data_IF_875856117565
#
_entry.id   IF_875856117565
#
_cell.length_a   1.000
_cell.length_b   1.000
_cell.length_c   1.000
_cell.angle_alpha   90.00
_cell.angle_beta   90.00
_cell.angle_gamma   90.00
#
_symmetry.space_group_name_H-M   'P 1'
#
loop_
_entity.id
_entity.type
_entity.pdbx_description
1 polymer ?
#
# COMPACT_ATOMS: atom_id res chain seq x y z
N UNK A 1 40.73 42.61 33.60
CA UNK A 1 39.91 42.19 32.97
C UNK A 1 40.24 41.60 31.70
N UNK A 2 39.97 40.33 31.49
CA UNK A 2 40.08 39.48 30.27
C UNK A 2 39.08 38.65 30.31
N UNK A 3 38.03 39.35 29.78
CA UNK A 3 36.63 38.26 29.14
C UNK A 3 36.72 36.98 28.17
N UNK A 4 37.01 36.02 28.75
CA UNK A 4 36.81 34.64 27.68
C UNK A 4 35.34 34.70 27.15
N UNK A 5 36.00 35.04 25.89
CA UNK A 5 34.71 34.10 24.69
C UNK A 5 34.86 33.16 24.08
N UNK A 6 34.14 32.18 24.60
CA UNK A 6 33.92 31.03 24.34
C UNK A 6 32.50 31.22 23.33
N UNK A 7 32.76 30.88 22.02
CA UNK A 7 31.51 30.94 21.02
C UNK A 7 31.37 29.06 21.21
N UNK A 8 30.32 29.19 21.80
CA UNK A 8 29.53 28.07 21.52
C UNK A 8 28.78 27.45 20.33
N UNK A 9 29.33 26.67 19.38
CA UNK A 9 28.81 26.29 18.15
C UNK A 9 27.46 25.09 18.53
N UNK A 10 26.50 25.76 18.72
CA UNK A 10 25.30 25.10 19.22
C UNK A 10 25.02 23.82 17.78
N UNK A 11 25.42 22.46 18.17
CA UNK A 11 25.19 21.58 16.85
C UNK A 11 23.60 21.06 16.98
N UNK A 12 23.03 21.78 16.46
CA UNK A 12 20.91 21.83 16.45
C UNK A 12 20.99 19.96 15.59
N UNK A 13 21.75 18.60 16.70
CA UNK A 13 21.16 17.44 15.89
C UNK A 13 19.94 17.10 15.61
N UNK A 14 19.02 17.57 14.01
CA UNK A 14 17.79 17.21 13.85
C UNK A 14 17.69 15.86 14.67
N UNK A 15 17.35 15.69 15.45
CA UNK A 15 16.81 14.29 15.70
C UNK A 15 15.66 14.25 14.87
N UNK A 16 15.66 13.87 13.39
CA UNK A 16 14.64 12.91 12.54
C UNK A 16 14.15 12.24 13.27
N UNK A 17 12.58 11.81 13.99
CA UNK A 17 11.92 11.20 14.20
C UNK A 17 11.91 10.39 13.09
N UNK A 18 12.31 9.60 12.89
CA UNK A 18 11.66 8.19 12.22
C UNK A 18 10.61 7.96 12.44
N UNK A 19 9.53 8.32 12.54
CA UNK A 19 8.12 7.54 12.91
C UNK A 19 8.08 6.41 12.17
N UNK A 20 8.67 5.33 13.02
CA UNK A 20 7.79 3.95 12.64
C UNK A 20 6.62 3.66 12.14
N UNK A 21 6.24 4.03 11.44
CA UNK A 21 4.97 3.86 10.55
C UNK A 21 4.24 2.10 10.98
N UNK A 22 3.20 2.14 11.58
CA UNK A 22 2.92 0.65 11.78
C UNK A 22 2.00 0.20 10.54
N UNK A 23 2.62 -0.97 9.81
CA UNK A 23 2.37 -1.03 8.26
C UNK A 23 1.57 -2.37 8.87
N UNK A 24 0.65 -2.05 8.01
CA UNK A 24 -0.65 -3.40 8.09
C UNK A 24 -1.06 -4.06 6.84
N UNK A 25 -1.01 -5.48 6.45
CA UNK A 25 -1.82 -5.85 4.88
C UNK A 25 -3.29 -5.93 4.96
N UNK A 26 -3.48 -5.03 3.84
CA UNK A 26 -4.78 -5.34 3.09
C UNK A 26 -4.69 -6.68 2.16
N UNK A 27 -5.82 -6.96 1.79
CA UNK A 27 -6.08 -8.02 0.97
C UNK A 27 -7.35 -7.54 -0.35
N UNK A 28 -7.61 -7.67 -1.26
CA UNK A 28 -8.50 -7.90 -2.34
C UNK A 28 -8.61 -8.81 -2.57
N UNK A 29 -9.68 -9.90 -1.88
CA UNK A 29 -9.80 -11.12 -3.29
C UNK A 29 -10.57 -10.53 -4.56
N UNK A 30 -9.81 -10.77 -5.71
CA UNK A 30 -9.95 -10.60 -7.13
C UNK A 30 -11.42 -11.96 -6.93
N UNK A 31 -12.96 -10.96 -7.74
CA UNK A 31 -13.80 -11.59 -7.91
C UNK A 31 -13.55 -11.60 -9.77
N UNK A 32 -14.72 -12.51 -10.43
CA UNK A 32 -15.08 -12.65 -11.28
C UNK A 32 -15.61 -11.37 -12.20
N UNK A 33 -15.79 -10.02 -12.02
CA UNK A 33 -16.31 -8.72 -12.59
C UNK A 33 -14.98 -7.90 -11.83
N UNK A 34 -13.67 -7.85 -12.52
CA UNK A 34 -12.86 -7.51 -12.12
C UNK A 34 -12.92 -6.33 -11.92
N UNK A 35 -11.53 -5.17 -11.21
CA UNK A 35 -11.95 -4.28 -11.30
C UNK A 35 -10.79 -3.07 -12.07
N UNK A 36 -10.82 -2.05 -12.50
CA UNK A 36 -10.48 -1.61 -13.56
C UNK A 36 -9.11 -1.60 -13.79
N UNK A 37 -8.31 -2.03 -12.64
CA UNK A 37 -7.06 -1.36 -12.83
C UNK A 37 -6.41 -3.35 -13.14
N UNK A 38 -7.62 -4.65 -13.42
CA UNK A 38 -7.00 -5.52 -13.09
C UNK A 38 -6.55 -5.85 -14.48
N UNK A 39 -5.55 -6.42 -15.05
CA UNK A 39 -5.26 -7.29 -16.70
C UNK A 39 -5.38 -8.45 -16.62
N UNK A 40 -6.37 -9.16 -17.10
CA UNK A 40 -6.54 -10.51 -17.24
C UNK A 40 -5.12 -11.55 -17.80
N UNK A 41 -4.33 -10.87 -18.74
CA UNK A 41 -2.98 -11.44 -18.89
C UNK A 41 -1.97 -11.27 -18.10
N UNK A 42 -1.54 -10.48 -17.24
CA UNK A 42 -0.97 -9.95 -16.76
C UNK A 42 -0.64 -9.81 -15.13
N UNK A 43 -0.32 -10.40 -14.00
CA UNK A 43 -0.96 -10.17 -12.85
C UNK A 43 0.71 -8.89 -12.67
N UNK A 44 1.76 -8.60 -13.30
CA UNK A 44 2.82 -7.94 -13.77
C UNK A 44 1.95 -6.37 -13.84
N UNK A 45 1.21 -6.34 -15.06
CA UNK A 45 0.30 -5.03 -14.91
C UNK A 45 -0.83 -4.41 -14.33
N UNK A 46 -1.57 -6.04 -14.01
CA UNK A 46 -2.64 -5.47 -13.13
C UNK A 46 -1.78 -4.92 -11.56
N UNK A 47 -0.14 -5.01 -11.02
CA UNK A 47 0.48 -4.97 -10.04
C UNK A 47 0.38 -3.33 -10.60
N UNK A 48 1.15 -2.88 -11.59
CA UNK A 48 1.70 -1.56 -11.73
C UNK A 48 0.31 -0.89 -11.87
N UNK A 49 -0.50 -1.22 -12.64
CA UNK A 49 -1.63 -0.34 -12.79
C UNK A 49 -2.21 -0.17 -10.81
N UNK A 50 -2.35 -1.36 -10.50
CA UNK A 50 -2.97 -1.31 -8.89
C UNK A 50 -2.29 -0.18 -8.08
N UNK A 51 -1.00 0.23 -8.39
CA UNK A 51 -0.19 0.88 -7.72
C UNK A 51 -0.29 2.42 -8.13
N UNK A 52 -0.44 2.20 -9.66
CA UNK A 52 -0.97 3.51 -9.82
C UNK A 52 -2.28 4.23 -9.81
N UNK A 53 -3.31 3.65 -9.45
CA UNK A 53 -4.73 3.51 -8.91
C UNK A 53 -4.43 4.26 -7.59
N UNK A 54 -4.50 3.54 -6.57
CA UNK A 54 -3.65 3.55 -5.31
C UNK A 54 -3.14 4.95 -5.03
N UNK A 55 -2.22 5.41 -5.58
CA UNK A 55 -1.43 6.56 -5.66
C UNK A 55 -1.90 7.68 -5.60
N UNK A 56 -3.31 7.76 -7.44
CA UNK A 56 -3.58 8.36 -7.44
C UNK A 56 -4.94 8.97 -6.21
N UNK A 57 -5.14 7.82 -5.65
CA UNK A 57 -6.23 8.15 -4.43
C UNK A 57 -5.52 8.33 -3.38
N UNK A 58 -4.22 9.28 -3.54
CA UNK A 58 -3.48 9.15 -2.20
C UNK A 58 -3.18 8.41 -1.14
N UNK A 59 -3.38 7.31 -1.31
CA UNK A 59 -2.49 6.05 -0.99
C UNK A 59 -1.14 5.62 -1.44
N UNK A 60 -0.42 5.31 -0.41
CA UNK A 60 0.81 4.88 -0.77
C UNK A 60 1.00 3.73 -0.35
N UNK A 61 1.28 2.71 -1.13
CA UNK A 61 1.64 1.38 -0.67
C UNK A 61 3.22 1.58 -0.61
N UNK A 62 3.57 0.58 0.53
CA UNK A 62 4.80 0.54 0.89
C UNK A 62 5.34 -1.05 0.19
N UNK A 63 4.07 -1.90 0.14
CA UNK A 63 4.45 -2.82 -1.00
C UNK A 63 3.48 -3.43 -1.44
N UNK A 64 3.59 -4.40 -2.98
CA UNK A 64 2.07 -5.46 -3.06
C UNK A 64 3.12 -6.57 -3.63
N UNK A 65 1.81 -7.14 -3.16
CA UNK A 65 2.15 -8.82 -3.81
C UNK A 65 0.99 -9.04 -4.37
N UNK A 66 1.16 -9.96 -5.61
CA UNK A 66 -0.24 -10.69 -6.20
C UNK A 66 -0.03 -12.20 -5.66
N UNK A 67 -0.78 -13.24 -4.90
CA UNK A 67 -0.76 -14.83 -5.03
C UNK A 67 -1.83 -15.11 -5.54
N UNK A 68 -1.78 -16.39 -5.74
CA UNK A 68 -2.94 -16.97 -6.52
C UNK A 68 -2.36 -17.55 -7.81
N UNK A 69 -3.52 -17.96 -8.53
CA UNK A 69 -3.65 -18.62 -10.14
C UNK A 69 -5.17 -18.05 -10.35
N UNK A 70 -5.24 -17.45 -11.53
CA UNK A 70 -6.75 -17.04 -11.91
C UNK A 70 -7.33 -18.46 -12.75
N UNK A 71 -8.44 -18.53 -11.92
CA UNK A 71 -9.77 -19.51 -12.24
C UNK A 71 -10.98 -19.01 -12.12
N UNK A 72 -11.22 -18.56 -13.09
CA UNK A 72 -12.86 -18.51 -13.40
C UNK A 72 -14.05 -19.95 -13.04
N UNK A 73 -14.29 -20.12 -12.33
CA UNK A 73 -15.34 -21.07 -12.07
C UNK A 73 -16.23 -21.27 -11.92
N UNK A 74 -16.97 -19.87 -12.02
CA UNK A 74 -18.10 -18.88 -12.70
C UNK A 74 -18.14 -17.72 -13.40
N UNK A 75 -19.14 -17.34 -13.82
CA UNK A 75 -19.22 -15.76 -14.53
C UNK A 75 -20.36 -14.78 -13.27
N UNK A 76 -20.43 -15.66 -12.23
CA UNK A 76 -21.31 -14.64 -11.14
C UNK A 76 -20.30 -13.43 -10.73
N UNK A 77 -20.32 -12.17 -10.19
CA UNK A 77 -19.63 -11.45 -10.20
C UNK A 77 -18.72 -11.44 -8.56
N UNK A 78 -19.64 -12.16 -7.83
CA UNK A 78 -19.06 -12.20 -6.64
C UNK A 78 -18.41 -13.81 -6.35
N UNK A 79 -18.15 -14.35 -7.56
CA UNK A 79 -17.10 -15.64 -7.86
C UNK A 79 -16.05 -15.22 -7.74
N UNK A 80 -14.60 -15.48 -6.59
CA UNK A 80 -13.52 -15.16 -6.52
C UNK A 80 -12.77 -15.92 -7.54
N UNK A 81 -11.83 -15.51 -8.13
CA UNK A 81 -11.10 -16.52 -8.89
C UNK A 81 -10.01 -17.23 -8.32
N UNK A 82 -9.64 -16.47 -7.35
CA UNK A 82 -7.96 -17.19 -6.96
C UNK A 82 -6.98 -16.42 -7.05
N UNK A 83 -7.14 -15.29 -7.07
CA UNK A 83 -6.17 -14.02 -7.20
C UNK A 83 -6.01 -13.27 -5.73
N UNK A 84 -5.12 -12.74 -5.53
CA UNK A 84 -5.44 -11.71 -3.91
C UNK A 84 -4.46 -10.88 -4.63
N UNK A 85 -4.88 -10.01 -4.38
CA UNK A 85 -4.09 -8.31 -4.59
C UNK A 85 -3.53 -7.80 -2.57
N UNK A 86 -1.91 -7.86 -2.76
CA UNK A 86 -2.34 -7.92 -1.23
C UNK A 86 -1.37 -6.53 -1.35
N UNK A 87 -1.27 -6.09 -0.52
CA UNK A 87 -1.12 -4.31 -0.23
C UNK A 87 -0.78 -3.90 0.94
N UNK A 88 0.54 -3.63 1.26
CA UNK A 88 1.30 -3.21 2.91
C UNK A 88 0.86 -1.43 2.82
N UNK A 89 0.14 -1.24 3.57
CA UNK A 89 0.22 0.49 3.82
C UNK A 89 0.26 0.75 5.16
N UNK A 90 0.52 2.05 5.44
CA UNK A 90 0.53 2.78 7.28
C UNK A 90 -1.15 2.48 7.76
N UNK A 91 -1.04 2.33 9.03
CA UNK A 91 -2.51 1.88 9.37
C UNK A 91 -3.23 3.13 9.21
N UNK A 92 -2.44 4.69 9.13
CA UNK A 92 -3.61 5.41 9.21
C UNK A 92 -4.41 5.50 7.87
N UNK A 93 -3.84 4.26 7.04
CA UNK A 93 -4.30 4.41 5.60
C UNK A 93 -5.33 3.56 5.50
N UNK A 94 -5.19 2.38 6.44
CA UNK A 94 -6.27 1.42 6.02
C UNK A 94 -7.62 1.50 5.65
N UNK A 95 -8.36 2.35 7.00
CA UNK A 95 -9.24 2.93 6.72
C UNK A 95 -10.26 3.27 5.27
N UNK A 96 -8.68 3.82 4.18
CA UNK A 96 -9.07 3.88 2.84
C UNK A 96 -9.16 2.84 1.93
N UNK A 97 -8.35 2.00 2.11
CA UNK A 97 -8.31 0.45 1.18
C UNK A 97 -9.65 0.07 1.73
N UNK A 98 -10.34 0.08 2.82
CA UNK A 98 -11.70 -0.39 3.00
C UNK A 98 -12.88 -0.24 2.01
N UNK A 99 -12.67 1.36 1.83
CA UNK A 99 -13.70 1.92 0.82
C UNK A 99 -13.05 1.15 -0.35
N UNK A 100 -12.25 0.75 -0.87
CA UNK A 100 -11.92 0.20 -2.09
C UNK A 100 -12.43 -1.29 -2.27
N UNK A 101 -12.83 -1.69 -1.00
CA UNK A 101 -12.82 -3.20 -0.88
C UNK A 101 -12.24 -4.40 -0.45
N UNK A 102 -10.93 -3.79 -0.18
CA UNK A 102 -9.54 -4.29 0.78
C UNK A 102 -10.00 -4.76 2.15
N UNK A 103 -9.66 -5.99 2.72
CA UNK A 103 -10.02 -6.03 4.17
C UNK A 103 -8.81 -6.11 4.76
N UNK A 104 -8.74 -6.09 6.43
CA UNK A 104 -7.31 -6.46 6.79
C UNK A 104 -7.00 -8.04 7.08
N UNK A 105 -6.03 -8.34 6.30
CA UNK A 105 -5.42 -9.74 6.57
C UNK A 105 -5.22 -10.44 7.79
#
# INVERSE_FOLDING_TARGET
MKKLGFIAVAIFVMASCAKTTKAEWMVYEETACLPFWTDEDSQSKSKDNLELFLKAEGIIPLKIKIEGERNFSCDACDCETGIDYLVQVDESQAGLMLYYGFKSR
#
